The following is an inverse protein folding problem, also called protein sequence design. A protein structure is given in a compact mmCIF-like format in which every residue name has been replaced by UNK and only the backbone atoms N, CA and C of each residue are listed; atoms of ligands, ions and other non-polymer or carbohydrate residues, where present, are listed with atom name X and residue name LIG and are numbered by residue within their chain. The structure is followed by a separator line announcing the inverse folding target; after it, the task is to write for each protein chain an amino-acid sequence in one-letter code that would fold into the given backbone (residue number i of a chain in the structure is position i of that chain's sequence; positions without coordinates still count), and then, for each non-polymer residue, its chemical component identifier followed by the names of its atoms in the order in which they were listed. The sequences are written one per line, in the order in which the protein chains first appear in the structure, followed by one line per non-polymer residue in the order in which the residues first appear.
data_IF_402527019881
#
_entry.id   IF_402527019881
#
_cell.length_a   1.000
_cell.length_b   1.000
_cell.length_c   1.000
_cell.angle_alpha   90.00
_cell.angle_beta   90.00
_cell.angle_gamma   90.00
#
_symmetry.space_group_name_H-M   'P 1'
#
loop_
_entity.id
_entity.type
_entity.pdbx_description
1 polymer ?
#
# COMPACT_ATOMS: atom_id res chain seq x y z
N UNK A 1 2.11 -24.51 -5.88
CA UNK A 1 1.69 -23.33 -5.90
C UNK A 1 2.32 -23.35 -4.83
N UNK A 2 3.98 -22.11 -4.62
CA UNK A 2 4.50 -21.63 -3.55
C UNK A 2 3.62 -20.60 -2.62
N UNK A 3 3.42 -21.19 -1.22
CA UNK A 3 2.99 -19.93 -1.29
C UNK A 3 4.30 -18.78 -0.45
N UNK A 4 4.67 -17.73 -0.19
CA UNK A 4 5.12 -16.70 0.08
C UNK A 4 4.99 -16.05 1.43
N UNK A 5 5.74 -16.26 2.70
CA UNK A 5 5.34 -15.65 3.59
C UNK A 5 5.58 -14.44 4.33
N UNK A 6 4.74 -13.36 4.87
CA UNK A 6 5.90 -12.50 4.98
C UNK A 6 5.05 -12.26 6.75
N UNK A 7 6.14 -11.59 7.43
CA UNK A 7 5.89 -11.07 8.73
C UNK A 7 5.55 -9.44 8.51
N UNK A 8 4.38 -9.05 9.92
CA UNK A 8 4.20 -7.70 9.78
C UNK A 8 5.00 -7.78 11.45
N UNK A 9 5.33 -6.24 11.30
CA UNK A 9 5.41 -5.53 12.53
C UNK A 9 5.35 -4.20 13.05
N UNK A 10 4.39 -4.37 14.04
CA UNK A 10 3.48 -2.60 14.43
C UNK A 10 4.52 -2.07 14.83
N UNK A 11 4.77 -0.71 14.20
CA UNK A 11 5.87 0.44 13.95
C UNK A 11 4.80 1.51 14.82
N UNK A 12 3.76 1.32 14.92
CA UNK A 12 2.82 2.47 16.11
C UNK A 12 2.08 3.24 14.87
N UNK A 13 1.23 3.63 15.67
CA UNK A 13 0.31 4.89 14.58
C UNK A 13 -0.43 3.88 13.69
N UNK A 14 -0.51 2.48 13.53
CA UNK A 14 -1.77 1.81 11.98
C UNK A 14 -0.18 1.97 10.91
N UNK A 15 0.90 1.59 11.12
CA UNK A 15 2.06 1.61 10.45
C UNK A 15 2.76 0.57 10.51
N UNK A 16 3.05 -0.39 10.04
CA UNK A 16 3.73 -1.65 9.76
C UNK A 16 5.13 -1.58 8.83
N UNK A 17 5.89 -2.21 9.46
CA UNK A 17 7.35 -3.08 8.49
C UNK A 17 7.11 -4.41 8.15
N UNK A 18 6.65 -4.68 7.13
CA UNK A 18 6.97 -5.84 6.25
C UNK A 18 8.54 -6.63 6.23
N UNK A 19 8.18 -7.92 6.71
CA UNK A 19 9.76 -9.15 6.55
C UNK A 19 9.36 -10.04 5.62
N UNK A 20 10.32 -10.61 4.76
CA UNK A 20 10.29 -11.70 3.90
C UNK A 20 11.45 -12.48 4.77
N UNK A 21 11.24 -12.92 5.80
CA UNK A 21 12.29 -13.80 6.57
C UNK A 21 13.03 -13.18 7.60
N UNK A 22 14.37 -12.54 7.41
CA UNK A 22 14.93 -11.32 7.61
C UNK A 22 15.06 -10.13 6.75
N UNK A 23 14.94 -10.18 5.76
CA UNK A 23 14.83 -8.55 4.83
C UNK A 23 13.72 -8.34 5.17
N UNK A 24 14.02 -6.49 5.63
CA UNK A 24 12.67 -5.39 5.39
C UNK A 24 12.48 -5.30 3.98
N UNK A 25 11.28 -5.50 3.93
CA UNK A 25 10.86 -5.56 2.37
C UNK A 25 10.03 -4.10 2.04
N UNK A 26 9.54 -3.91 3.00
CA UNK A 26 8.01 -2.74 3.46
C UNK A 26 8.69 -1.74 4.57
N UNK A 27 8.94 -0.09 4.82
CA UNK A 27 8.73 0.05 6.12
C UNK A 27 7.75 0.81 6.09
N UNK A 28 7.11 1.20 7.55
CA UNK A 28 5.91 2.47 7.48
C UNK A 28 5.24 2.45 6.88
N UNK A 29 4.53 0.93 6.63
CA UNK A 29 3.28 1.48 5.72
C UNK A 29 2.07 1.10 6.31
N UNK A 30 0.60 1.95 5.93
CA UNK A 30 -0.40 1.49 6.49
C UNK A 30 -1.17 0.31 5.42
N UNK A 31 -0.74 -0.21 4.51
CA UNK A 31 -1.12 -1.39 3.47
C UNK A 31 0.08 -2.48 2.79
N UNK A 32 0.52 -2.61 4.24
CA UNK A 32 1.99 -3.09 4.02
C UNK A 32 1.72 -4.25 3.25
N UNK A 33 0.57 -5.39 3.57
CA UNK A 33 0.30 -6.18 2.10
C UNK A 33 0.64 -5.99 1.07
N UNK A 34 -0.16 -4.95 0.35
CA UNK A 34 -0.27 -4.77 -1.09
C UNK A 34 0.84 -3.89 -1.58
N UNK A 35 1.56 -2.99 -0.54
CA UNK A 35 3.04 -2.75 -0.96
C UNK A 35 4.18 -4.02 -0.75
N UNK A 36 3.95 -4.99 -0.16
CA UNK A 36 4.63 -6.25 0.11
C UNK A 36 4.63 -6.83 -1.20
N UNK A 37 2.93 -7.24 -1.89
CA UNK A 37 2.81 -7.49 -3.09
C UNK A 37 3.33 -7.05 -4.29
N UNK A 38 3.27 -5.98 -4.21
CA UNK A 38 4.40 -4.86 -5.56
C UNK A 38 5.82 -5.08 -5.32
N UNK A 39 6.15 -5.33 -4.12
CA UNK A 39 7.74 -5.60 -3.92
C UNK A 39 8.18 -6.82 -4.62
N UNK A 40 7.68 -7.85 -4.07
CA UNK A 40 7.32 -9.57 -4.47
C UNK A 40 7.40 -9.52 -6.15
N UNK A 41 6.23 -9.12 -6.78
CA UNK A 41 6.09 -9.21 -8.05
C UNK A 41 7.12 -8.74 -9.17
N UNK A 42 7.78 -7.35 -8.41
CA UNK A 42 8.83 -6.61 -8.89
C UNK A 42 10.27 -7.71 -8.81
N UNK A 43 10.41 -8.13 -8.00
CA UNK A 43 11.30 -9.31 -8.06
C UNK A 43 10.69 -11.09 -8.96
N UNK A 44 9.65 -10.67 -9.57
CA UNK A 44 9.20 -11.71 -10.21
C UNK A 44 8.50 -13.10 -9.36
N UNK A 45 8.69 -12.72 -8.26
CA UNK A 45 7.33 -13.93 -7.26
C UNK A 45 5.90 -13.74 -7.10
N UNK A 46 5.64 -14.67 -7.97
CA UNK A 46 3.85 -14.72 -8.00
C UNK A 46 3.52 -15.67 -7.06
N UNK A 47 1.91 -15.44 -7.62
CA UNK A 47 1.04 -17.19 -6.20
C UNK A 47 0.79 -16.10 -5.18
N UNK A 48 0.52 -17.50 -3.71
CA UNK A 48 -0.62 -16.48 -2.77
C UNK A 48 0.88 -16.24 -1.96
N UNK A 49 0.11 -15.06 -1.00
CA UNK A 49 0.90 -14.10 -0.28
C UNK A 49 0.09 -14.38 1.10
N UNK A 50 0.67 -15.22 2.06
CA UNK A 50 0.49 -15.15 3.59
C UNK A 50 0.85 -14.15 4.35
N UNK A 51 0.10 -13.49 4.54
CA UNK A 51 0.92 -12.19 5.71
C UNK A 51 0.48 -12.89 7.20
N UNK A 52 1.45 -12.90 8.21
CA UNK A 52 1.23 -12.91 9.72
C UNK A 52 1.59 -11.56 10.29
N UNK A 53 1.19 -11.70 11.65
CA UNK A 53 1.49 -10.68 12.52
C UNK A 53 2.99 -11.32 13.18
N UNK A 54 3.91 -10.65 13.50
CA UNK A 54 4.99 -11.08 14.06
C UNK A 54 5.33 -11.73 15.31
N UNK A 55 5.24 -13.04 15.53
CA UNK A 55 5.26 -13.91 16.61
C UNK A 55 4.37 -14.73 16.61
N UNK A 56 3.29 -14.56 15.36
CA UNK A 56 1.95 -15.28 15.54
C UNK A 56 1.62 -16.32 14.84
N UNK A 57 1.35 -17.72 14.60
CA UNK A 57 1.23 -18.86 14.20
C UNK A 57 0.42 -18.83 13.09
N UNK A 58 -0.58 -18.12 13.42
CA UNK A 58 -1.71 -17.68 12.17
C UNK A 58 -2.11 -16.85 11.44
N UNK A 59 -2.18 -17.35 10.20
CA UNK A 59 -2.36 -16.29 8.89
C UNK A 59 -2.91 -15.24 9.12
N UNK A 60 -3.00 -13.81 9.09
CA UNK A 60 -3.87 -12.52 9.39
C UNK A 60 -4.67 -12.63 8.00
N UNK A 61 -3.90 -13.00 6.69
CA UNK A 61 -4.61 -12.59 5.34
C UNK A 61 -3.68 -13.21 4.13
N UNK A 62 -4.50 -13.90 3.65
CA UNK A 62 -3.69 -14.55 2.31
C UNK A 62 -4.71 -13.19 0.78
N UNK A 63 -3.16 -13.26 -0.07
CA UNK A 63 -3.83 -12.29 -1.04
C UNK A 63 -2.95 -13.48 -2.43
N UNK A 64 -3.31 -12.81 -3.68
CA UNK A 64 -2.78 -13.35 -5.05
C UNK A 64 -1.98 -11.88 -5.08
N UNK A 65 -0.48 -12.66 -5.54
CA UNK A 65 0.20 -11.47 -5.27
C UNK A 65 0.12 -10.44 -6.81
N UNK A 66 0.05 -10.57 -7.96
CA UNK A 66 0.01 -10.60 -9.35
C UNK A 66 -1.32 -9.36 -8.98
N UNK A 67 -2.62 -10.07 -8.35
CA UNK A 67 -3.67 -9.09 -8.28
C UNK A 67 -3.79 -8.03 -7.10
N UNK A 68 -3.32 -8.52 -6.51
CA UNK A 68 -3.09 -7.54 -4.92
C UNK A 68 -1.77 -5.89 -5.51
N UNK A 69 -0.73 -6.53 -6.04
CA UNK A 69 -0.01 -5.98 -6.58
C UNK A 69 -0.48 -4.67 -7.32
N UNK A 70 -1.46 -4.90 -8.31
CA UNK A 70 -2.34 -3.58 -8.34
C UNK A 70 -3.53 -2.86 -8.06
N UNK A 71 -3.28 -2.93 -6.47
CA UNK A 71 -4.22 -2.75 -6.10
C UNK A 71 -4.05 -1.32 -4.83
N UNK A 72 -4.80 -0.23 -4.16
CA UNK A 72 -4.22 0.53 -3.05
C UNK A 72 -5.41 0.22 -2.26
N UNK A 73 -5.48 1.13 -1.22
CA UNK A 73 -6.82 1.54 -0.03
C UNK A 73 -6.55 3.33 -0.14
N UNK A 74 -7.83 3.48 -0.72
CA UNK A 74 -8.01 5.07 -0.08
C UNK A 74 -9.13 5.05 0.74
N UNK A 75 -8.36 5.76 1.47
CA UNK A 75 -9.06 6.21 2.89
C UNK A 75 -9.97 7.91 2.81
N UNK A 76 -11.39 7.68 1.91
CA UNK A 76 -12.46 9.33 2.18
C UNK A 76 -13.02 9.28 3.12
N UNK A 77 -12.90 10.29 4.13
CA UNK A 77 -14.39 10.48 4.92
C UNK A 77 -15.67 10.65 4.92
N UNK A 78 -15.76 10.24 2.94
CA UNK A 78 -17.12 10.27 2.62
C UNK A 78 -17.91 9.05 1.92
N UNK A 79 -16.65 8.00 1.91
CA UNK A 79 -16.71 6.30 1.07
C UNK A 79 -15.99 5.79 2.19
N UNK A 80 -15.36 5.76 3.14
CA UNK A 80 -14.43 4.93 3.90
C UNK A 80 -13.40 4.62 3.00
N UNK A 81 -12.56 3.28 3.60
CA UNK A 81 -12.08 2.68 2.45
C UNK A 81 -12.58 1.83 1.81
N UNK A 82 -11.47 2.25 0.84
CA UNK A 82 -12.13 1.23 -0.41
C UNK A 82 -11.05 0.92 -1.40
N UNK A 83 -10.93 -0.57 -1.78
CA UNK A 83 -9.87 -0.67 -2.89
C UNK A 83 -9.88 0.03 -3.93
N UNK A 84 -8.95 0.32 -4.98
CA UNK A 84 -8.18 0.85 -5.93
C UNK A 84 -7.43 1.11 -6.83
N UNK A 85 -7.25 1.24 -7.96
CA UNK A 85 -6.08 0.86 -8.96
C UNK A 85 -4.59 1.73 -8.24
N UNK A 86 -3.62 0.74 -8.31
CA UNK A 86 -2.52 1.40 -7.57
C UNK A 86 -1.73 2.14 -9.05
N UNK A 87 -1.02 3.61 -8.96
CA UNK A 87 -0.28 4.05 -10.25
C UNK A 87 0.60 4.23 -9.06
N UNK A 88 2.35 4.17 -9.75
CA UNK A 88 3.34 4.97 -9.37
C UNK A 88 2.81 6.43 -9.61
N UNK A 89 3.60 6.85 -8.09
CA UNK A 89 3.39 8.55 -8.41
C UNK A 89 4.05 9.22 -9.07
N UNK A 90 3.61 9.87 -10.52
CA UNK A 90 4.15 10.34 -11.20
C UNK A 90 4.30 12.02 -10.88
N UNK A 91 5.40 12.38 -10.91
CA UNK A 91 5.66 13.97 -10.27
C UNK A 91 5.09 14.80 -11.22
N UNK A 92 5.09 14.83 -12.90
CA UNK A 92 4.26 15.56 -13.79
C UNK A 92 3.33 15.92 -13.58
N UNK A 93 2.69 14.51 -13.06
CA UNK A 93 1.08 14.60 -13.06
C UNK A 93 0.20 15.64 -11.73
N UNK A 94 1.26 15.69 -10.27
CA UNK A 94 1.36 16.31 -9.33
C UNK A 94 1.22 17.90 -9.61
N UNK A 95 1.97 18.05 -10.64
CA UNK A 95 2.20 19.77 -10.77
C UNK A 95 1.38 19.97 -11.63
N UNK A 96 0.48 19.28 -12.32
CA UNK A 96 -0.37 19.89 -13.03
C UNK A 96 -1.94 20.20 -11.53
N UNK A 97 -2.24 19.01 -10.86
CA UNK A 97 -3.00 19.02 -9.87
C UNK A 97 -3.02 20.25 -9.37
N UNK A 98 -1.89 20.90 -8.76
CA UNK A 98 -1.38 21.98 -8.16
C UNK A 98 -1.99 23.29 -8.64
N UNK A 99 -2.04 23.43 -9.79
CA UNK A 99 -2.56 24.37 -10.92
C UNK A 99 -3.78 24.24 -10.58
N UNK A 100 -5.00 23.38 -11.04
CA UNK A 100 -5.82 23.48 -11.09
C UNK A 100 -6.55 24.48 -9.53
N UNK A 101 -5.88 24.11 -8.45
CA UNK A 101 -6.30 24.43 -7.30
C UNK A 101 -6.28 26.12 -7.41
N UNK A 102 -5.48 26.83 -7.78
CA UNK A 102 -5.02 27.88 -7.88
C UNK A 102 -5.84 29.02 -8.24
N UNK A 103 -7.11 28.44 -9.09
CA UNK A 103 -7.86 29.30 -10.06
C UNK A 103 -9.04 30.00 -9.31
N UNK A 104 -9.39 29.72 -8.32
CA UNK A 104 -10.77 29.88 -7.79
C UNK A 104 -10.96 30.90 -6.44
N UNK A 105 -9.58 31.52 -5.96
CA UNK A 105 -9.63 32.65 -4.81
C UNK A 105 -9.16 33.72 -5.61
N UNK A 106 -10.17 34.13 -6.04
CA UNK A 106 -10.14 35.64 -6.25
C UNK A 106 -11.30 36.09 -6.59
N UNK A 107 -11.90 36.34 -5.72
CA UNK A 107 -13.12 37.21 -5.09
C UNK A 107 -13.47 38.25 -3.93
N UNK A 108 -12.95 39.21 -4.02
CA UNK A 108 -13.59 40.22 -3.32
C UNK A 108 -14.12 40.15 -2.03
N UNK A 109 -13.53 41.16 -1.15
CA UNK A 109 -14.04 42.19 -0.29
C UNK A 109 -13.38 43.08 0.45
N UNK A 110 -13.23 43.77 1.27
CA UNK A 110 -13.94 45.22 0.73
C UNK A 110 -13.52 46.06 0.13
#
# INVERSE_FOLDING_TARGET
MVATCIDLDDIGRGRFDAFLGRDKIVSGSKQPALDACRVLKALGITGTLEVFHAGSSVVAMRLDIERAAGLTVIESVKYGPKFAPWHPYDPATHEKAIGASASEQGAAFP
#
